data_IF_847050454964
#
_entry.id   IF_847050454964
#
_cell.length_a   1.000
_cell.length_b   1.000
_cell.length_c   1.000
_cell.angle_alpha   90.00
_cell.angle_beta   90.00
_cell.angle_gamma   90.00
#
_symmetry.space_group_name_H-M   'P 1'
#
loop_
_entity.id
_entity.type
_entity.pdbx_description
1 polymer ?
#
# COMPACT_ATOMS: atom_id res chain seq x y z
N UNK A 1 -1.56 -3.12 4.49
CA UNK A 1 -2.91 -2.73 3.98
C UNK A 1 -3.62 -2.31 5.64
N UNK A 2 -4.45 -1.27 5.46
CA UNK A 2 -4.88 -1.02 6.71
C UNK A 2 -5.61 -2.14 7.62
N UNK A 3 -6.07 -2.98 7.07
CA UNK A 3 -6.00 -4.33 8.20
C UNK A 3 -4.97 -4.84 8.16
N UNK A 4 -3.75 -4.38 7.19
CA UNK A 4 -2.57 -5.80 8.18
C UNK A 4 -2.17 -5.04 9.27
N UNK A 5 -1.57 -5.79 10.50
CA UNK A 5 -1.46 -5.58 11.68
C UNK A 5 0.13 -5.47 11.72
N UNK A 6 1.02 -5.83 11.14
CA UNK A 6 2.36 -5.75 10.83
C UNK A 6 2.92 -4.17 10.78
N UNK A 7 3.94 -4.31 11.37
CA UNK A 7 4.59 -2.88 11.37
C UNK A 7 3.93 -1.86 12.20
N UNK A 8 3.15 -1.99 12.77
CA UNK A 8 2.38 -1.63 14.27
C UNK A 8 3.31 -1.07 15.34
N UNK A 9 3.45 0.99 15.25
CA UNK A 9 3.97 0.50 16.42
C UNK A 9 3.50 1.86 17.29
N UNK A 10 3.82 2.05 18.77
CA UNK A 10 3.00 3.30 19.01
C UNK A 10 4.65 4.04 20.50
N UNK A 11 3.85 5.10 20.67
CA UNK A 11 4.79 5.85 21.84
C UNK A 11 4.25 6.70 22.47
N UNK A 12 4.59 6.49 24.03
CA UNK A 12 3.86 7.49 25.17
C UNK A 12 5.01 8.83 25.17
N UNK A 13 6.46 8.31 25.06
CA UNK A 13 7.29 9.32 25.01
C UNK A 13 7.63 10.46 25.68
N UNK A 14 7.29 9.96 26.93
CA UNK A 14 7.01 10.68 28.41
C UNK A 14 6.11 10.78 29.12
N UNK A 15 4.70 10.43 28.37
CA UNK A 15 4.00 11.25 29.21
C UNK A 15 3.33 9.05 29.76
N UNK A 16 2.66 9.56 30.79
CA UNK A 16 1.87 8.29 31.37
C UNK A 16 1.79 7.10 30.32
N UNK A 17 2.34 5.75 30.76
CA UNK A 17 1.97 4.44 29.99
C UNK A 17 0.63 4.66 29.54
N UNK A 18 0.14 4.76 28.00
CA UNK A 18 -0.74 4.30 27.50
C UNK A 18 -2.03 5.28 27.15
N UNK A 19 -1.37 6.46 27.86
CA UNK A 19 -1.99 7.73 27.58
C UNK A 19 -2.03 8.54 26.20
N UNK A 20 -0.78 8.32 25.34
CA UNK A 20 -0.63 9.26 24.73
C UNK A 20 -0.65 7.96 22.95
N UNK A 21 0.36 7.31 23.25
CA UNK A 21 0.78 6.16 21.60
C UNK A 21 -0.56 5.54 21.32
N UNK A 22 -0.88 4.86 22.66
CA UNK A 22 -2.24 3.64 22.36
C UNK A 22 -3.47 4.22 22.12
N UNK A 23 -3.91 5.50 22.21
CA UNK A 23 -4.91 6.62 21.56
C UNK A 23 -4.95 6.61 20.49
N UNK A 24 -3.60 7.14 20.63
CA UNK A 24 -3.38 7.64 19.01
C UNK A 24 -3.31 6.64 17.37
N UNK A 25 -2.70 4.97 18.02
CA UNK A 25 -2.91 4.08 17.22
C UNK A 25 -3.98 3.28 17.16
N UNK A 26 -5.04 3.72 17.98
CA UNK A 26 -6.39 3.17 18.04
C UNK A 26 -7.12 3.77 17.19
N UNK A 27 -6.89 5.18 17.02
CA UNK A 27 -8.21 5.90 16.19
C UNK A 27 -7.67 5.57 14.60
N UNK A 28 -6.02 5.62 14.26
CA UNK A 28 -5.42 5.12 12.94
C UNK A 28 -6.06 3.96 12.75
N UNK A 29 -6.13 3.27 12.97
CA UNK A 29 -6.52 1.26 13.05
C UNK A 29 -7.95 1.81 12.79
N UNK A 30 -8.73 2.13 13.48
CA UNK A 30 -10.16 2.01 13.30
C UNK A 30 -10.78 3.21 11.90
N UNK A 31 -9.39 3.92 11.31
CA UNK A 31 -10.15 5.42 10.34
C UNK A 31 -9.97 4.23 8.94
N UNK A 32 -9.54 2.97 8.52
CA UNK A 32 -9.26 2.53 7.47
C UNK A 32 -7.97 3.09 6.49
N UNK A 33 -7.65 3.80 6.83
CA UNK A 33 -5.87 3.98 6.69
C UNK A 33 -4.89 3.37 7.20
N UNK A 34 -4.07 2.96 5.64
CA UNK A 34 -2.98 2.53 6.22
C UNK A 34 -1.93 3.41 5.59
N UNK A 35 -0.67 2.70 5.47
CA UNK A 35 1.01 3.58 5.59
C UNK A 35 1.01 4.79 5.70
N UNK A 36 0.98 5.34 7.06
CA UNK A 36 0.21 6.10 7.63
C UNK A 36 1.21 6.50 8.95
N UNK A 37 1.50 7.53 9.67
CA UNK A 37 2.33 7.75 10.90
C UNK A 37 1.82 9.01 11.70
N UNK A 38 1.34 8.79 12.92
CA UNK A 38 1.08 10.33 13.39
C UNK A 38 1.64 10.70 14.29
N UNK A 39 2.23 11.92 14.63
CA UNK A 39 2.73 12.34 15.50
C UNK A 39 2.05 13.65 16.29
N UNK A 40 2.21 13.87 17.26
CA UNK A 40 1.34 14.42 18.30
C UNK A 40 2.03 15.25 19.43
N UNK A 41 2.53 16.46 19.05
CA UNK A 41 3.60 17.84 19.87
C UNK A 41 3.29 18.30 20.45
N UNK A 42 3.06 17.77 22.07
CA UNK A 42 2.45 18.24 22.99
C UNK A 42 3.33 19.33 23.68
N UNK A 43 2.82 20.63 24.24
CA UNK A 43 3.49 21.70 25.23
C UNK A 43 2.68 22.00 26.53
N UNK A 44 3.11 21.79 27.52
CA UNK A 44 3.02 22.12 29.13
C UNK A 44 2.35 22.91 28.84
N UNK A 45 0.63 22.66 29.27
CA UNK A 45 -0.22 24.37 29.69
C UNK A 45 0.09 24.88 31.08
N UNK A 46 0.57 24.37 31.94
CA UNK A 46 1.07 24.87 33.13
C UNK A 46 -0.26 23.62 34.45
N UNK A 47 -1.30 23.45 33.62
CA UNK A 47 -2.41 22.36 34.04
C UNK A 47 -2.09 21.17 33.99
N UNK A 48 -2.38 20.18 34.77
CA UNK A 48 -2.34 18.26 34.85
C UNK A 48 -3.86 18.20 34.33
N UNK A 49 -4.14 17.54 33.26
CA UNK A 49 -5.32 16.88 32.36
C UNK A 49 -5.66 15.64 33.41
N UNK A 50 -4.62 15.04 34.23
CA UNK A 50 -4.85 13.67 34.31
C UNK A 50 -4.88 12.31 33.14
N UNK A 51 -4.55 10.96 33.39
CA UNK A 51 -4.76 10.23 32.43
C UNK A 51 -5.79 10.15 31.56
N UNK A 52 -6.89 10.33 31.78
CA UNK A 52 -8.39 10.45 31.09
C UNK A 52 -8.63 11.71 30.42
N UNK A 53 -7.81 12.39 30.57
CA UNK A 53 -8.00 13.73 29.94
C UNK A 53 -6.58 14.51 28.86
N UNK A 54 -5.90 13.26 29.73
CA UNK A 54 -4.76 12.99 28.01
C UNK A 54 -5.05 11.94 27.24
N UNK A 55 -5.59 10.61 27.21
CA UNK A 55 -6.35 9.80 26.47
C UNK A 55 -7.51 10.75 25.54
N UNK A 56 -8.10 11.74 25.94
CA UNK A 56 -8.71 12.67 25.04
C UNK A 56 -8.00 13.44 24.52
N UNK A 57 -7.34 14.05 24.40
CA UNK A 57 -6.77 15.37 23.91
C UNK A 57 -5.78 14.74 22.56
N UNK A 58 -5.15 13.51 23.02
CA UNK A 58 -4.30 12.88 22.08
C UNK A 58 -5.45 11.96 20.67
N UNK A 59 -6.47 11.17 21.31
CA UNK A 59 -7.27 10.75 20.76
C UNK A 59 -7.93 12.14 19.82
N UNK A 60 -8.58 13.01 20.09
CA UNK A 60 -9.18 14.27 19.45
C UNK A 60 -8.19 14.30 18.13
N UNK A 61 -7.25 14.82 19.09
CA UNK A 61 -5.90 15.28 17.80
C UNK A 61 -5.59 14.02 16.98
N UNK A 62 -5.77 13.53 17.00
CA UNK A 62 -5.57 12.16 16.21
C UNK A 62 -6.67 11.83 15.20
N UNK A 63 -7.39 12.04 15.77
CA UNK A 63 -8.94 12.05 14.60
C UNK A 63 -8.93 13.25 13.66
N UNK A 64 -9.11 14.58 14.25
CA UNK A 64 -9.53 15.62 13.77
C UNK A 64 -7.87 15.74 12.88
N UNK A 65 -6.91 15.28 12.56
CA UNK A 65 -5.75 15.45 11.62
C UNK A 65 -6.17 14.55 10.40
N UNK A 66 -7.07 13.48 10.82
CA UNK A 66 -7.32 11.87 9.98
C UNK A 66 -8.54 12.81 9.21
N UNK A 67 -9.56 13.19 9.57
CA UNK A 67 -10.04 14.05 9.15
C UNK A 67 -10.81 14.70 7.99
N UNK A 68 -9.10 15.72 7.81
CA UNK A 68 -8.46 17.00 6.98
C UNK A 68 -7.26 15.34 6.28
N UNK A 69 -6.93 14.65 6.49
CA UNK A 69 -6.25 14.03 5.77
C UNK A 69 -6.92 13.72 3.91
N UNK A 70 -6.37 13.91 3.05
CA UNK A 70 -6.33 13.62 2.18
C UNK A 70 -5.61 12.43 1.60
N UNK A 71 -6.71 11.47 1.28
CA UNK A 71 -6.11 10.28 0.95
C UNK A 71 -6.21 9.88 -0.63
N UNK A 72 -5.09 8.51 -0.88
CA UNK A 72 -5.54 8.01 -2.09
C UNK A 72 -5.12 6.41 -1.49
N UNK A 73 -5.79 5.70 -3.06
CA UNK A 73 -5.84 4.41 -3.09
C UNK A 73 -4.20 3.95 -3.08
N UNK A 74 -3.82 3.03 -2.04
CA UNK A 74 -2.70 2.49 -2.42
C UNK A 74 -2.88 1.28 -3.48
N UNK A 75 -2.49 0.49 -3.85
CA UNK A 75 -2.45 -0.68 -4.78
C UNK A 75 -0.87 -1.17 -4.37
N UNK A 76 -1.04 -2.32 -3.78
CA UNK A 76 0.71 -3.10 -3.71
C UNK A 76 1.23 -3.60 -4.75
N UNK A 77 1.98 -3.54 -5.93
CA UNK A 77 2.38 -4.01 -7.24
C UNK A 77 3.83 -4.91 -7.33
N UNK A 78 3.62 -5.65 -7.86
CA UNK A 78 5.33 -6.66 -8.27
C UNK A 78 5.40 -6.37 -9.78
N UNK A 79 7.15 -6.35 -9.55
CA UNK A 79 7.61 -6.20 -10.78
C UNK A 79 7.69 -7.65 -11.15
N UNK A 80 7.37 -7.86 -12.36
CA UNK A 80 7.70 -9.04 -13.40
C UNK A 80 8.23 -8.67 -14.54
N UNK A 81 9.61 -9.91 -14.64
CA UNK A 81 10.00 -9.75 -16.21
C UNK A 81 9.31 -10.74 -17.03
N UNK A 82 8.77 -10.49 -18.12
CA UNK A 82 8.72 -11.52 -18.98
C UNK A 82 9.11 -11.22 -20.05
N UNK A 83 8.71 -12.52 -21.26
CA UNK A 83 9.77 -12.86 -22.14
C UNK A 83 8.40 -13.50 -23.28
N UNK A 84 8.14 -12.96 -24.39
CA UNK A 84 7.18 -13.43 -25.36
C UNK A 84 7.80 -13.40 -26.76
N UNK A 85 7.19 -13.96 -27.39
CA UNK A 85 7.15 -14.08 -29.38
C UNK A 85 6.40 -12.48 -29.57
N UNK A 86 7.52 -11.89 -30.79
CA UNK A 86 6.58 -10.71 -31.68
C UNK A 86 5.58 -10.61 -31.84
N UNK A 87 4.71 -12.04 -32.08
CA UNK A 87 3.21 -12.08 -32.86
C UNK A 87 2.31 -12.32 -31.62
N UNK A 88 2.68 -12.16 -30.17
CA UNK A 88 1.70 -12.72 -28.89
C UNK A 88 1.30 -10.89 -28.46
N UNK A 89 2.65 -10.13 -28.79
CA UNK A 89 2.82 -8.87 -28.00
C UNK A 89 1.80 -8.37 -28.25
N UNK A 90 0.79 -7.83 -29.50
CA UNK A 90 -0.50 -7.08 -29.69
C UNK A 90 -1.53 -7.58 -28.71
N UNK A 91 -1.51 -8.80 -28.63
CA UNK A 91 -2.43 -9.70 -27.97
C UNK A 91 -2.58 -9.34 -26.23
N UNK A 92 -1.01 -9.37 -25.87
CA UNK A 92 -0.48 -8.98 -24.50
C UNK A 92 -0.81 -7.53 -24.54
N UNK A 93 -0.44 -6.77 -24.94
CA UNK A 93 -0.34 -5.06 -25.09
C UNK A 93 -2.24 -4.88 -24.92
N UNK A 94 -2.78 -5.73 -25.57
CA UNK A 94 -4.44 -5.28 -26.03
C UNK A 94 -4.98 -5.50 -24.25
N UNK A 95 -4.88 -6.80 -23.93
CA UNK A 95 -5.08 -6.74 -22.42
C UNK A 95 -4.82 -6.06 -21.35
N UNK A 96 -3.28 -5.70 -21.34
CA UNK A 96 -2.96 -4.85 -20.45
C UNK A 96 -3.54 -3.34 -20.09
N UNK A 97 -3.93 -2.74 -21.51
CA UNK A 97 -4.54 -1.68 -21.53
C UNK A 97 -6.07 -1.49 -20.79
N UNK A 98 -6.81 -3.01 -20.62
CA UNK A 98 -8.00 -3.43 -20.17
C UNK A 98 -7.83 -3.86 -18.29
N UNK A 99 -6.76 -3.67 -17.69
CA UNK A 99 -6.12 -4.02 -16.83
C UNK A 99 -5.45 -2.71 -16.10
N UNK A 100 -4.90 -2.46 -14.63
CA UNK A 100 -4.12 -1.82 -13.88
C UNK A 100 -2.47 -2.59 -13.96
N UNK A 101 -2.00 -3.00 -15.18
CA UNK A 101 -0.85 -3.25 -15.06
C UNK A 101 -0.06 -2.35 -16.19
N UNK A 102 1.13 -1.85 -15.44
CA UNK A 102 1.91 -0.48 -16.15
C UNK A 102 3.28 -1.65 -16.44
N UNK A 103 3.38 -1.80 -17.87
CA UNK A 103 4.38 -2.08 -18.64
C UNK A 103 5.71 -0.69 -18.73
N UNK A 104 6.65 -0.77 -17.89
CA UNK A 104 7.89 -0.33 -17.69
C UNK A 104 8.62 0.01 -18.03
N UNK A 105 9.08 -0.99 -19.21
CA UNK A 105 10.22 -1.29 -20.35
C UNK A 105 9.59 -2.22 -21.09
N UNK A 106 9.88 -1.99 -22.75
CA UNK A 106 10.07 -3.35 -23.57
C UNK A 106 11.35 -3.00 -24.15
N UNK A 107 11.87 -4.21 -24.44
CA UNK A 107 13.33 -4.69 -25.34
C UNK A 107 13.06 -5.70 -26.21
N UNK A 108 13.33 -5.01 -27.80
CA UNK A 108 13.28 -5.78 -28.44
C UNK A 108 14.40 -6.80 -28.85
N UNK A 109 14.26 -8.23 -28.67
CA UNK A 109 15.72 -9.09 -28.84
C UNK A 109 15.43 -10.27 -29.58
N UNK A 110 16.03 -11.82 -29.84
CA UNK A 110 15.30 -12.57 -30.19
C UNK A 110 13.78 -13.36 -29.89
N UNK A 111 13.38 -12.80 -28.84
CA UNK A 111 12.32 -12.42 -28.19
C UNK A 111 11.95 -10.89 -27.75
N UNK A 112 10.49 -11.00 -27.39
CA UNK A 112 10.52 -9.10 -26.78
C UNK A 112 10.49 -9.46 -25.06
N UNK A 113 11.51 -8.98 -24.52
CA UNK A 113 11.26 -8.84 -23.30
C UNK A 113 10.43 -7.60 -22.50
N UNK A 114 9.59 -7.69 -21.61
CA UNK A 114 8.74 -6.56 -20.94
C UNK A 114 9.47 -6.74 -19.68
N UNK A 115 9.26 -5.15 -19.23
CA UNK A 115 9.30 -5.42 -17.54
C UNK A 115 8.21 -4.53 -17.18
N UNK A 116 6.98 -5.09 -16.18
CA UNK A 116 5.45 -4.72 -16.26
C UNK A 116 5.50 -4.65 -14.64
N UNK A 117 5.01 -3.83 -14.30
CA UNK A 117 4.43 -3.73 -12.59
C UNK A 117 2.78 -4.10 -12.55
N UNK A 118 2.75 -5.54 -12.01
CA UNK A 118 1.38 -5.83 -11.47
C UNK A 118 0.82 -5.74 -10.10
N UNK A 119 -0.57 -5.62 -10.11
CA UNK A 119 -1.31 -5.53 -8.98
C UNK A 119 -1.30 -6.72 -8.38
N UNK A 120 -0.89 -6.92 -7.40
CA UNK A 120 -0.81 -8.17 -6.68
C UNK A 120 -2.09 -9.02 -6.62
N UNK A 121 -3.24 -8.91 -6.33
CA UNK A 121 -4.35 -9.32 -6.97
C UNK A 121 -4.72 -9.33 -7.96
N UNK A 122 -3.74 -9.43 -9.29
CA UNK A 122 -3.81 -9.12 -10.26
C UNK A 122 -2.98 -10.65 -11.33
N UNK A 123 -2.08 -11.11 -10.23
CA UNK A 123 -1.07 -12.31 -10.60
C UNK A 123 -1.24 -13.32 -10.86
N UNK A 124 -2.21 -13.55 -9.99
CA UNK A 124 -2.99 -15.38 -10.90
C UNK A 124 -3.57 -15.07 -12.02
N UNK A 125 -4.47 -13.89 -12.14
CA UNK A 125 -5.02 -14.07 -13.26
C UNK A 125 -4.27 -13.90 -14.65
N UNK A 126 -3.13 -13.21 -14.42
CA UNK A 126 -1.99 -12.98 -15.60
C UNK A 126 -1.51 -14.39 -15.61
N UNK A 127 -1.07 -15.36 -14.95
CA UNK A 127 -0.50 -15.96 -15.27
C UNK A 127 -1.64 -17.26 -16.06
N UNK A 128 -3.13 -17.34 -15.85
CA UNK A 128 -3.95 -17.69 -16.50
C UNK A 128 -4.13 -17.36 -18.13
N UNK A 129 -4.03 -15.67 -17.96
CA UNK A 129 -4.43 -15.32 -19.30
C UNK A 129 -3.11 -15.57 -20.10
N UNK A 130 -1.64 -15.43 -19.72
CA UNK A 130 -0.65 -15.86 -20.30
C UNK A 130 -0.78 -17.41 -21.07
N UNK A 131 -1.07 -18.00 -20.33
CA UNK A 131 -1.21 -19.76 -20.57
C UNK A 131 -2.44 -19.86 -21.78
N UNK A 132 -3.50 -18.97 -21.20
CA UNK A 132 -4.02 -18.92 -22.89
C UNK A 132 -4.05 -17.82 -24.00
N UNK A 133 -3.07 -17.15 -23.95
CA UNK A 133 -2.57 -16.05 -24.97
C UNK A 133 -1.56 -16.87 -25.65
N UNK A 134 -0.65 -17.58 -24.65
CA UNK A 134 0.99 -18.09 -25.18
C UNK A 134 0.87 -19.84 -25.24
N UNK A 135 -0.27 -20.23 -24.78
CA UNK A 135 0.07 -21.83 -24.89
C UNK A 135 1.58 -22.32 -24.56
N UNK A 136 1.80 -21.83 -23.17
CA UNK A 136 3.04 -21.92 -23.29
C UNK A 136 4.13 -21.59 -23.53
N UNK A 137 4.18 -20.13 -24.61
CA UNK A 137 5.32 -19.42 -25.37
C UNK A 137 5.75 -18.71 -24.26
N UNK A 138 5.02 -17.99 -23.27
CA UNK A 138 5.25 -16.81 -22.13
C UNK A 138 6.12 -17.39 -21.29
N UNK A 139 6.82 -16.58 -20.89
CA UNK A 139 7.79 -16.76 -20.02
C UNK A 139 7.87 -15.53 -19.12
N UNK A 140 7.69 -15.74 -17.71
CA UNK A 140 7.56 -14.89 -16.42
C UNK A 140 8.55 -15.28 -15.33
N UNK A 141 9.13 -14.29 -14.94
CA UNK A 141 10.15 -14.44 -14.36
C UNK A 141 9.90 -13.01 -12.98
N UNK A 142 9.87 -13.92 -11.98
CA UNK A 142 9.13 -12.31 -10.49
C UNK A 142 11.21 -11.99 -10.41
#
# INVERSE_FOLDING_TARGET
EPQDHTGMDQSDDGEPRGTAGKPILNVLQHSGIGQCVIVVTRYFGGIKLGAGGLVRAYTKCASEALLQLESVEFIPRMSLQIETPYNLLASIEHWFEQTEIVVNSKEFTEQVRLEISVPNSLHEALLLKFNEIGNGKISVKE
#
